data_IF_651290800559
#
_entry.id   IF_651290800559
#
_cell.length_a   1.000
_cell.length_b   1.000
_cell.length_c   1.000
_cell.angle_alpha   90.00
_cell.angle_beta   90.00
_cell.angle_gamma   90.00
#
_symmetry.space_group_name_H-M   'P 1'
#
loop_
_entity.id
_entity.type
_entity.pdbx_description
1 polymer ?
#
# COMPACT_ATOMS: atom_id res chain seq x y z
N UNK A 1 -22.58 3.95 10.53
CA UNK A 1 -22.14 3.92 9.65
C UNK A 1 -22.23 2.50 8.94
N UNK A 2 -21.60 1.98 9.63
CA UNK A 2 -21.72 0.16 8.99
C UNK A 2 -22.65 -0.60 8.51
N UNK A 3 -24.25 -0.09 8.96
CA UNK A 3 -24.92 0.01 8.08
C UNK A 3 -25.24 0.27 6.34
N UNK A 4 -24.50 1.27 6.26
CA UNK A 4 -23.89 1.84 5.11
C UNK A 4 -22.91 1.16 4.14
N UNK A 5 -21.84 0.81 4.86
CA UNK A 5 -20.96 0.13 4.09
C UNK A 5 -21.59 -1.24 3.25
N UNK A 6 -22.20 -2.08 4.56
CA UNK A 6 -23.03 -3.41 4.68
C UNK A 6 -24.00 -2.86 2.91
N UNK A 7 -25.01 -2.02 3.44
CA UNK A 7 -26.17 -1.68 1.97
C UNK A 7 -25.35 -1.35 0.75
N UNK A 8 -24.15 -0.60 0.83
CA UNK A 8 -23.54 -0.15 -0.91
C UNK A 8 -22.49 -0.98 -0.89
N UNK A 9 -22.22 -2.09 -0.12
CA UNK A 9 -20.91 -3.19 -0.72
C UNK A 9 -20.74 -3.66 -1.97
N UNK A 10 -22.66 -4.16 -2.01
CA UNK A 10 -22.60 -4.99 -3.49
C UNK A 10 -22.73 -3.81 -4.80
N UNK A 11 -23.13 -2.63 -4.32
CA UNK A 11 -22.79 -1.64 -5.63
C UNK A 11 -21.76 -1.35 -5.91
N UNK A 12 -20.23 -1.15 -4.91
CA UNK A 12 -19.47 -0.94 -5.12
C UNK A 12 -18.79 -1.83 -5.64
N UNK A 13 -19.11 -3.29 -5.25
CA UNK A 13 -18.62 -3.97 -6.07
C UNK A 13 -19.23 -4.45 -7.36
N UNK A 14 -19.87 -4.50 -7.70
CA UNK A 14 -20.80 -4.59 -9.07
C UNK A 14 -19.83 -3.73 -9.52
N UNK A 15 -19.11 -2.21 -9.48
CA UNK A 15 -18.20 -1.43 -10.45
C UNK A 15 -17.04 -2.38 -10.53
N UNK A 16 -16.26 -2.74 -10.13
CA UNK A 16 -15.47 -3.88 -9.94
C UNK A 16 -15.13 -3.85 -11.49
N UNK A 17 -14.54 -3.88 -12.68
CA UNK A 17 -14.24 -4.67 -13.73
C UNK A 17 -13.86 -5.40 -13.67
N UNK A 18 -13.99 -6.46 -14.30
CA UNK A 18 -13.35 -8.28 -14.57
C UNK A 18 -12.04 -7.94 -14.43
N UNK A 19 -11.52 -7.14 -15.31
CA UNK A 19 -9.83 -6.57 -15.72
C UNK A 19 -9.55 -6.25 -14.66
N UNK A 20 -9.74 -5.68 -13.40
CA UNK A 20 -8.97 -5.37 -12.21
C UNK A 20 -8.37 -6.49 -11.37
N UNK A 21 -10.01 -7.26 -11.14
CA UNK A 21 -9.72 -8.74 -10.36
C UNK A 21 -8.28 -9.90 -11.35
N UNK A 22 -8.56 -10.06 -12.59
CA UNK A 22 -7.90 -11.01 -13.30
C UNK A 22 -6.63 -10.19 -13.85
N UNK A 23 -6.13 -8.96 -13.22
CA UNK A 23 -4.91 -8.22 -13.27
C UNK A 23 -4.12 -8.37 -11.96
N UNK A 24 -5.65 -8.37 -10.94
CA UNK A 24 -4.82 -8.55 -9.12
C UNK A 24 -4.24 -10.07 -9.13
N UNK A 25 -5.11 -10.93 -9.82
CA UNK A 25 -4.98 -12.48 -9.53
C UNK A 25 -3.63 -12.71 -10.24
N UNK A 26 -3.74 -12.09 -11.45
CA UNK A 26 -2.00 -12.60 -12.09
C UNK A 26 -0.97 -12.07 -11.71
N UNK A 27 -0.92 -10.48 -10.87
CA UNK A 27 0.41 -9.79 -9.99
C UNK A 27 0.37 -11.16 -8.66
N UNK A 28 -0.71 -11.54 -8.16
CA UNK A 28 -0.27 -12.88 -7.17
C UNK A 28 -0.06 -13.80 -7.32
N UNK A 29 -0.34 -14.60 -8.57
CA UNK A 29 -0.34 -15.83 -9.33
C UNK A 29 1.63 -15.62 -9.24
N UNK A 30 1.84 -14.43 -10.16
CA UNK A 30 3.19 -14.12 -10.19
C UNK A 30 4.86 -13.42 -9.72
N UNK A 31 3.66 -13.37 -8.07
CA UNK A 31 4.60 -12.30 -6.99
C UNK A 31 6.20 -12.83 -6.45
N UNK A 32 6.13 -14.56 -7.03
CA UNK A 32 7.55 -14.83 -6.86
C UNK A 32 8.65 -14.44 -8.07
N UNK A 33 7.80 -13.78 -9.15
CA UNK A 33 8.73 -13.30 -10.29
C UNK A 33 8.80 -11.72 -9.89
N UNK A 34 8.70 -11.06 -9.15
CA UNK A 34 8.88 -9.74 -8.86
C UNK A 34 10.02 -9.01 -9.06
N UNK A 35 10.67 -9.84 -9.53
CA UNK A 35 12.20 -8.74 -9.75
C UNK A 35 12.11 -8.64 -11.39
N UNK A 36 11.44 -9.43 -12.28
CA UNK A 36 10.77 -9.55 -13.72
C UNK A 36 10.35 -8.13 -13.96
N UNK A 37 11.26 -7.66 -14.99
CA UNK A 37 10.77 -6.09 -15.76
C UNK A 37 9.46 -6.31 -16.10
N UNK A 38 9.02 -7.41 -16.69
CA UNK A 38 7.54 -7.90 -17.09
C UNK A 38 6.72 -7.36 -15.75
N UNK A 39 6.83 -8.21 -14.85
CA UNK A 39 6.25 -8.37 -13.61
C UNK A 39 6.28 -6.79 -13.08
N UNK A 40 7.04 -5.79 -12.91
CA UNK A 40 7.47 -4.47 -12.91
C UNK A 40 6.43 -3.80 -13.01
N UNK A 41 6.71 -3.94 -14.76
CA UNK A 41 5.76 -3.13 -15.43
C UNK A 41 4.03 -2.95 -14.97
N UNK A 42 3.80 -4.19 -15.05
CA UNK A 42 2.25 -4.34 -14.78
C UNK A 42 2.16 -4.26 -13.16
N UNK A 43 2.72 -4.44 -12.43
CA UNK A 43 2.58 -3.87 -11.04
C UNK A 43 2.43 -2.10 -10.77
N UNK A 44 3.62 -1.59 -11.59
CA UNK A 44 3.08 -0.41 -11.24
C UNK A 44 2.25 0.32 -12.09
N UNK A 45 1.46 -0.45 -13.08
CA UNK A 45 0.73 0.44 -13.74
C UNK A 45 -0.73 -0.38 -13.05
N UNK A 46 -1.02 -1.29 -12.41
CA UNK A 46 -1.82 -1.73 -11.72
C UNK A 46 -1.74 -0.77 -10.68
N UNK A 47 -0.91 -0.66 -9.64
CA UNK A 47 -0.71 0.76 -8.38
C UNK A 47 -0.71 1.69 -8.40
N UNK A 48 -0.46 2.18 -10.18
CA UNK A 48 -0.30 3.57 -9.88
C UNK A 48 0.91 4.42 -9.56
N UNK A 49 1.97 3.00 -9.22
CA UNK A 49 3.81 4.52 -8.95
C UNK A 49 3.80 4.72 -10.41
N UNK A 50 3.43 4.45 -11.82
CA UNK A 50 4.06 5.49 -12.72
C UNK A 50 3.68 7.00 -12.55
N UNK A 51 1.95 6.86 -11.91
CA UNK A 51 1.69 8.67 -11.88
C UNK A 51 2.26 9.64 -11.17
N UNK A 52 2.79 8.41 -9.45
CA UNK A 52 3.98 9.08 -8.60
C UNK A 52 4.98 9.78 -9.04
N UNK A 53 5.97 9.44 -9.91
CA UNK A 53 6.69 9.80 -10.87
C UNK A 53 8.21 9.52 -9.93
N UNK A 54 8.29 8.30 -9.43
CA UNK A 54 9.24 7.54 -8.61
C UNK A 54 10.38 7.78 -9.41
N UNK A 55 11.24 7.83 -8.51
CA UNK A 55 12.78 7.65 -8.99
C UNK A 55 13.37 6.31 -9.45
N UNK A 56 14.09 5.69 -10.55
CA UNK A 56 14.33 4.62 -10.51
C UNK A 56 14.79 3.44 -9.36
N UNK A 57 15.83 4.44 -8.85
CA UNK A 57 16.37 3.65 -7.40
C UNK A 57 15.30 3.62 -6.34
N UNK A 58 14.15 4.30 -6.12
CA UNK A 58 13.20 4.12 -5.22
C UNK A 58 12.32 2.67 -5.62
N UNK A 59 12.06 2.98 -7.11
CA UNK A 59 11.39 1.25 -7.73
C UNK A 59 12.82 0.13 -7.12
N UNK A 60 13.58 0.25 -7.88
CA UNK A 60 14.39 -0.83 -7.36
C UNK A 60 14.24 -1.07 -5.66
N UNK A 61 14.84 -0.39 -5.08
CA UNK A 61 14.93 -0.62 -4.00
C UNK A 61 12.72 -0.83 -2.86
N UNK A 62 12.31 -0.49 -3.41
CA UNK A 62 10.83 -0.79 -3.50
C UNK A 62 10.38 -2.48 -3.79
N UNK A 63 10.99 -2.88 -4.93
CA UNK A 63 11.49 -4.38 -5.58
C UNK A 63 11.86 -5.04 -5.01
N UNK A 64 13.39 -4.61 -4.43
CA UNK A 64 14.31 -5.38 -3.24
C UNK A 64 13.00 -5.72 -1.84
N UNK A 65 12.51 -4.69 -1.06
CA UNK A 65 11.78 -5.09 0.08
C UNK A 65 10.29 -6.51 -0.92
N UNK A 66 9.55 -6.06 -1.63
CA UNK A 66 8.47 -7.26 -2.15
C UNK A 66 9.51 -8.24 -2.32
N UNK A 67 10.02 -8.78 -2.57
CA UNK A 67 11.04 -10.12 -3.06
C UNK A 67 11.18 -10.10 -1.39
N UNK A 68 11.61 -9.23 -0.31
CA UNK A 68 12.59 -9.82 0.66
C UNK A 68 11.37 -10.14 1.84
N UNK A 69 9.86 -9.28 1.29
CA UNK A 69 8.42 -9.84 2.43
C UNK A 69 8.14 -11.16 1.88
N UNK A 70 8.36 -11.83 0.95
CA UNK A 70 8.02 -13.25 0.45
C UNK A 70 8.86 -14.39 1.51
N UNK A 71 9.62 -13.71 2.29
CA UNK A 71 10.47 -14.84 3.11
C UNK A 71 10.40 -14.56 4.68
N UNK A 72 10.21 -13.18 5.02
CA UNK A 72 10.08 -12.47 6.51
C UNK A 72 8.48 -11.40 6.33
N UNK A 73 7.97 -11.66 7.51
CA UNK A 73 7.23 -10.21 7.93
C UNK A 73 8.09 -9.08 8.03
N UNK A 74 7.83 -8.11 7.32
CA UNK A 74 8.69 -6.77 7.57
C UNK A 74 7.20 -5.68 8.35
N UNK A 75 7.71 -5.57 9.18
CA UNK A 75 6.81 -4.11 9.91
C UNK A 75 6.54 -3.04 9.18
N UNK A 76 5.28 -2.64 8.70
CA UNK A 76 5.07 -1.17 8.38
C UNK A 76 6.11 -0.23 8.77
N UNK A 77 6.46 -0.13 10.14
CA UNK A 77 7.16 0.89 10.15
C UNK A 77 8.48 1.01 10.03
N UNK A 78 9.27 -0.23 10.35
CA UNK A 78 10.46 -0.66 9.43
C UNK A 78 10.62 -0.36 8.03
N UNK A 79 9.60 -0.90 7.42
CA UNK A 79 9.26 -0.96 5.90
C UNK A 79 9.55 0.65 5.08
N UNK A 80 8.25 1.14 6.14
CA UNK A 80 8.42 2.55 5.83
C UNK A 80 9.73 3.44 5.81
N UNK A 81 10.96 3.22 6.89
CA UNK A 81 12.03 4.03 7.37
C UNK A 81 13.02 3.27 5.83
N UNK A 82 12.85 2.29 5.99
CA UNK A 82 13.95 1.20 4.57
C UNK A 82 13.42 2.21 3.26
N UNK A 83 12.35 2.21 2.93
CA UNK A 83 11.93 2.81 1.75
C UNK A 83 12.19 4.46 1.67
N UNK A 84 12.10 4.82 2.88
CA UNK A 84 12.40 6.68 3.00
C UNK A 84 13.31 6.85 2.98
N UNK A 85 14.81 5.51 3.18
CA UNK A 85 16.19 6.34 3.26
C UNK A 85 16.72 6.36 1.83
N UNK A 86 15.71 5.62 0.61
CA UNK A 86 15.78 5.91 -0.65
C UNK A 86 15.16 7.26 -1.55
N UNK A 87 16.18 8.25 -1.91
CA UNK A 87 15.50 9.39 -2.97
C UNK A 87 13.97 8.83 -3.51
N UNK A 88 13.16 9.88 -3.61
CA UNK A 88 11.83 9.21 -3.84
C UNK A 88 11.62 10.41 -5.50
N UNK A 89 12.24 11.01 -5.39
CA UNK A 89 12.10 11.97 -6.76
C UNK A 89 14.13 11.91 -7.33
N UNK A 90 14.08 12.07 -8.61
CA UNK A 90 15.18 12.10 -9.35
C UNK A 90 16.22 13.39 -8.69
N UNK A 91 15.37 14.30 -8.30
CA UNK A 91 15.97 16.01 -7.29
C UNK A 91 16.45 15.19 -6.08
N UNK A 92 16.41 14.18 -5.87
CA UNK A 92 16.95 13.95 -4.12
C UNK A 92 15.63 13.96 -3.27
N UNK A 93 15.35 14.29 -3.20
CA UNK A 93 13.80 14.36 -2.40
C UNK A 93 13.23 13.31 -2.10
N UNK A 94 13.73 13.27 -0.48
CA UNK A 94 12.90 11.98 0.60
C UNK A 94 11.53 12.05 0.75
N UNK A 95 10.10 11.26 0.76
CA UNK A 95 9.46 11.48 0.92
C UNK A 95 8.74 9.77 1.45
N UNK A 96 7.79 10.21 2.68
CA UNK A 96 6.89 8.61 3.00
C UNK A 96 6.20 8.57 1.97
N UNK A 97 5.97 7.04 1.56
CA UNK A 97 5.52 6.84 0.76
C UNK A 97 4.37 5.81 1.15
N UNK A 98 4.19 5.96 2.46
CA UNK A 98 3.24 4.80 2.96
C UNK A 98 1.94 4.17 2.73
N UNK A 99 1.29 4.88 1.34
CA UNK A 99 0.54 4.07 0.51
C UNK A 99 0.82 2.66 -0.68
N UNK A 100 2.30 3.24 -0.69
CA UNK A 100 2.96 2.16 -1.53
C UNK A 100 3.72 1.20 -0.49
N UNK A 101 4.00 1.21 0.90
CA UNK A 101 4.49 0.50 1.74
C UNK A 101 3.53 -0.08 2.30
N UNK A 102 2.10 -0.02 2.40
CA UNK A 102 1.13 -0.61 2.56
C UNK A 102 0.73 -1.79 1.17
N UNK A 103 0.59 -1.20 0.20
CA UNK A 103 0.62 -2.32 -0.77
C UNK A 103 1.17 -3.17 -0.97
N UNK A 104 3.22 -3.16 -0.38
CA UNK A 104 3.52 -4.13 -0.41
C UNK A 104 3.33 -4.80 0.44
N UNK A 105 2.91 -4.51 1.62
CA UNK A 105 2.65 -5.65 2.44
C UNK A 105 0.99 -6.57 2.15
N UNK A 106 0.42 -5.73 1.70
CA UNK A 106 -1.26 -6.48 1.01
C UNK A 106 -0.73 -7.30 0.27
N UNK A 107 0.01 -7.34 -0.81
CA UNK A 107 0.40 -8.08 -1.63
C UNK A 107 1.20 -10.02 -1.36
N UNK A 108 1.90 -9.46 -0.01
CA UNK A 108 2.50 -10.24 0.93
C UNK A 108 1.19 -11.06 1.78
N UNK A 109 0.57 -10.24 1.79
CA UNK A 109 -0.62 -10.65 2.89
C UNK A 109 -1.90 -10.00 2.71
N UNK A 110 -3.01 -10.60 1.46
CA UNK A 110 -4.36 -9.83 1.47
C UNK A 110 -5.40 -9.54 2.28
N UNK A 111 -5.09 -10.08 3.96
CA UNK A 111 -5.83 -9.79 4.65
C UNK A 111 -5.48 -8.08 5.62
N UNK A 112 -4.06 -8.12 5.12
CA UNK A 112 -3.68 -6.38 5.52
C UNK A 112 -4.09 -5.36 4.63
N UNK A 113 -4.65 -4.37 5.25
CA UNK A 113 -5.36 -3.13 4.74
C UNK A 113 -4.26 -2.42 3.90
N UNK A 114 -4.80 -1.91 2.53
CA UNK A 114 -4.36 -0.92 1.95
C UNK A 114 -4.48 0.44 2.60
N UNK A 115 -3.39 1.48 2.71
CA UNK A 115 -3.83 2.83 3.25
C UNK A 115 -3.19 3.58 2.02
N UNK A 116 -4.43 4.39 1.60
CA UNK A 116 -4.23 5.48 0.57
C UNK A 116 -5.01 7.18 0.52
N UNK A 117 -5.15 7.74 -0.43
CA UNK A 117 -5.87 8.92 -0.02
C UNK A 117 -7.29 9.18 0.08
N UNK A 118 -7.77 7.88 -0.44
CA UNK A 118 -9.32 7.51 -0.68
C UNK A 118 -9.67 7.12 1.12
N UNK A 119 -8.96 6.20 1.20
CA UNK A 119 -9.77 5.69 2.36
C UNK A 119 -9.01 6.52 3.81
N UNK A 120 -7.76 7.11 3.57
CA UNK A 120 -7.65 8.54 4.37
C UNK A 120 -9.08 9.15 4.49
N UNK A 121 -9.13 9.76 3.91
CA UNK A 121 -10.23 11.08 3.34
C UNK A 121 -11.46 10.03 4.12
N UNK A 122 -12.04 9.28 3.74
CA UNK A 122 -13.52 8.15 4.42
C UNK A 122 -13.09 8.31 6.04
N UNK A 123 -12.09 7.94 6.26
CA UNK A 123 -12.20 7.68 7.80
C UNK A 123 -11.35 9.47 8.80
N UNK A 124 -11.62 10.19 7.89
CA UNK A 124 -11.31 11.76 7.94
C UNK A 124 -10.13 11.97 8.60
N UNK A 125 -8.71 11.01 8.24
CA UNK A 125 -7.58 10.55 8.87
C UNK A 125 -6.93 11.81 9.00
N UNK A 126 -6.30 12.94 9.14
CA UNK A 126 -5.35 13.66 8.69
C UNK A 126 -3.91 13.73 8.47
N UNK A 127 -3.27 14.02 7.75
CA UNK A 127 -2.05 13.61 7.54
C UNK A 127 -0.71 14.02 8.49
N UNK A 128 -0.29 13.40 8.70
CA UNK A 128 0.71 13.88 9.56
C UNK A 128 1.72 15.22 9.34
N UNK A 129 1.76 16.45 10.28
CA UNK A 129 2.47 17.77 9.88
C UNK A 129 4.07 17.65 9.06
N UNK A 130 4.19 18.39 8.02
CA UNK A 130 5.65 17.91 7.87
C UNK A 130 6.93 18.92 8.33
N UNK A 131 5.90 19.72 9.32
CA UNK A 131 7.11 19.68 10.88
C UNK A 131 7.47 18.75 11.60
N UNK A 132 6.71 17.83 11.63
CA UNK A 132 7.14 16.83 12.76
C UNK A 132 8.42 15.82 12.31
N UNK A 133 9.18 15.40 13.30
CA UNK A 133 10.00 14.48 12.85
C UNK A 133 9.92 13.00 11.72
N UNK A 134 11.05 12.90 11.10
CA UNK A 134 10.38 11.67 10.27
C UNK A 134 9.70 10.76 11.51
N UNK A 135 10.22 10.36 12.42
CA UNK A 135 9.83 9.31 13.93
C UNK A 135 7.79 9.24 14.52
N UNK A 136 7.92 11.05 14.27
CA UNK A 136 6.69 11.16 14.45
C UNK A 136 5.73 11.09 13.61
N UNK A 137 6.29 11.06 12.22
CA UNK A 137 5.23 10.65 11.23
C UNK A 137 4.94 9.80 11.03
N UNK A 138 5.83 8.75 11.36
CA UNK A 138 5.76 7.22 11.12
C UNK A 138 4.66 6.85 11.85
N UNK A 139 5.12 7.18 13.48
CA UNK A 139 4.25 6.99 14.30
C UNK A 139 2.86 7.23 14.61
N UNK A 140 2.84 8.47 13.89
CA UNK A 140 1.15 9.17 13.16
C UNK A 140 0.74 7.89 12.44
N UNK A 141 1.61 7.62 11.09
CA UNK A 141 1.04 6.65 10.40
C UNK A 141 0.82 5.16 10.64
N UNK A 142 1.51 4.66 11.49
CA UNK A 142 1.06 3.41 12.56
C UNK A 142 -0.20 3.27 12.63
N UNK A 143 -0.27 4.31 13.34
CA UNK A 143 -1.60 4.39 14.27
C UNK A 143 -2.89 4.95 13.54
N UNK A 144 -2.29 4.74 12.50
CA UNK A 144 -3.66 4.98 11.36
C UNK A 144 -4.20 3.66 11.07
N UNK A 145 -2.67 3.40 10.06
CA UNK A 145 -2.68 1.71 9.80
C UNK A 145 -2.97 0.50 11.08
N UNK A 146 -2.56 0.49 12.30
CA UNK A 146 -3.64 0.03 13.00
C UNK A 146 -4.89 0.09 13.23
N UNK A 147 -5.33 1.28 13.62
CA UNK A 147 -6.56 1.28 13.08
C UNK A 147 -7.49 0.65 11.98
N UNK A 148 -6.74 1.11 11.05
CA UNK A 148 -7.49 0.00 9.61
C UNK A 148 -7.40 -1.47 9.81
N UNK A 149 -5.87 -2.01 10.58
CA UNK A 149 -6.25 -3.48 10.92
C UNK A 149 -7.28 -3.67 11.33
N UNK A 150 -7.29 -3.27 12.89
CA UNK A 150 -8.85 -3.35 13.32
C UNK A 150 -10.21 -3.50 12.63
N UNK A 151 -10.45 -2.18 11.81
CA UNK A 151 -11.10 -1.97 11.09
C UNK A 151 -11.56 -3.11 9.84
N UNK A 152 -10.51 -3.40 9.21
CA UNK A 152 -10.84 -4.88 8.01
C UNK A 152 -10.55 -5.96 8.93
N UNK A 153 -10.40 -6.56 10.19
CA UNK A 153 -10.70 -7.25 10.84
C UNK A 153 -12.27 -7.29 11.26
N UNK A 154 -12.84 -6.35 11.52
CA UNK A 154 -14.13 -6.47 11.91
C UNK A 154 -15.10 -6.38 10.80
N UNK A 155 -14.75 -6.12 10.10
CA UNK A 155 -15.37 -6.23 8.77
C UNK A 155 -15.10 -7.61 8.17
N UNK A 156 -14.45 -8.27 7.96
CA UNK A 156 -13.91 -9.51 7.31
C UNK A 156 -15.04 -10.60 8.78
N UNK A 157 -14.96 -10.18 10.23
CA UNK A 157 -15.54 -11.63 10.99
C UNK A 157 -17.08 -10.64 10.91
N UNK A 158 -17.66 -9.84 10.46
CA UNK A 158 -19.27 -9.50 10.50
C UNK A 158 -19.57 -9.93 9.15
N UNK A 159 -19.26 -10.24 8.39
CA UNK A 159 -19.82 -10.83 7.02
C UNK A 159 -19.65 -12.14 6.71
#
# INVERSE_FOLDING_TARGET
MYHRINTYSYEVLSTIKPVHISEYDWLMDHLPHCKDPAYQKRYRAYWRMNAARLCPAYCTAYFDQLHAAQSRKIPLSALARTLYATPTTRTGKQSLQISFASKLLHMEDPHLPIYDALVRDFYFLTSPSPRQSLNGRINTLYAFYTFLEQEYQRVLTHN
#
